data_IF_065631628535
#
_entry.id   IF_065631628535
#
_cell.length_a   1.000
_cell.length_b   1.000
_cell.length_c   1.000
_cell.angle_alpha   90.00
_cell.angle_beta   90.00
_cell.angle_gamma   90.00
#
_symmetry.space_group_name_H-M   'P 1'
#
loop_
_entity.id
_entity.type
_entity.pdbx_description
1 polymer ?
#
# COMPACT_ATOMS: atom_id res chain seq x y z
N UNK A 1 12.15 -6.10 -8.51
CA UNK A 1 12.99 -6.36 -7.09
C UNK A 1 12.05 -6.40 -6.23
N UNK A 2 11.47 -6.83 -5.07
CA UNK A 2 10.33 -7.07 -3.91
C UNK A 2 11.51 -6.44 -2.63
N UNK A 3 11.09 -5.58 -2.20
CA UNK A 3 11.92 -5.15 -0.99
C UNK A 3 10.91 -5.18 0.14
N UNK A 4 10.90 -6.20 1.32
CA UNK A 4 9.76 -6.09 2.43
C UNK A 4 10.46 -6.39 3.40
N UNK A 5 10.22 -5.24 4.45
CA UNK A 5 10.52 -5.15 5.87
C UNK A 5 10.72 -6.71 6.57
N UNK A 6 11.40 -7.45 7.36
CA UNK A 6 11.56 -8.24 8.00
C UNK A 6 9.97 -9.16 8.43
N UNK A 7 9.31 -8.21 9.53
CA UNK A 7 8.01 -9.08 10.01
C UNK A 7 7.49 -9.07 8.91
N UNK A 8 7.57 -8.56 7.93
CA UNK A 8 6.20 -8.94 6.55
C UNK A 8 6.39 -10.41 5.94
N UNK A 9 7.99 -10.34 5.89
CA UNK A 9 8.35 -11.51 5.21
C UNK A 9 7.36 -12.80 5.96
N UNK A 10 7.69 -12.79 7.36
CA UNK A 10 7.04 -13.45 8.27
C UNK A 10 5.83 -14.07 8.24
N UNK A 11 4.71 -12.98 8.67
CA UNK A 11 3.27 -12.54 7.63
C UNK A 11 2.91 -13.25 6.58
N UNK A 12 3.86 -12.97 5.49
CA UNK A 12 3.85 -14.25 3.93
C UNK A 12 4.07 -15.73 4.36
N UNK A 13 5.09 -14.93 5.05
CA UNK A 13 5.55 -17.15 5.45
C UNK A 13 4.68 -18.23 6.09
N UNK A 14 3.66 -17.21 6.95
CA UNK A 14 2.74 -17.91 7.90
C UNK A 14 1.34 -18.03 7.26
N UNK A 15 0.86 -17.50 5.87
CA UNK A 15 0.03 -17.93 5.17
C UNK A 15 -0.95 -16.50 5.80
N UNK A 16 -0.78 -15.31 6.07
CA UNK A 16 -1.71 -14.62 6.65
C UNK A 16 -2.15 -13.35 5.86
N UNK A 17 -1.19 -13.18 4.75
CA UNK A 17 -1.74 -12.02 4.09
C UNK A 17 -2.37 -12.16 2.98
N UNK A 18 -3.96 -11.81 2.42
CA UNK A 18 -4.71 -11.64 1.48
C UNK A 18 -3.96 -11.76 0.01
N UNK A 19 -4.47 -12.50 -0.66
CA UNK A 19 -3.89 -12.68 -2.02
C UNK A 19 -3.98 -11.77 -3.09
N UNK A 20 -4.77 -10.66 -2.69
CA UNK A 20 -5.07 -9.34 -3.03
C UNK A 20 -3.91 -8.61 -2.75
N UNK A 21 -3.65 -8.28 -1.81
CA UNK A 21 -2.54 -7.33 -1.19
C UNK A 21 -1.14 -8.01 -1.95
N UNK A 22 -0.99 -9.37 -2.03
CA UNK A 22 0.45 -9.78 -2.60
C UNK A 22 0.36 -9.89 -4.34
N UNK A 23 -1.04 -9.58 -4.59
CA UNK A 23 -0.83 -9.36 -6.19
C UNK A 23 -0.87 -7.74 -6.51
N UNK A 24 -0.93 -7.57 -5.77
CA UNK A 24 -1.12 -5.72 -5.83
C UNK A 24 0.68 -5.27 -5.55
N UNK A 25 1.15 -5.92 -4.71
CA UNK A 25 2.65 -5.89 -4.27
C UNK A 25 3.45 -6.58 -5.65
N UNK A 26 2.77 -7.68 -6.50
CA UNK A 26 3.75 -8.15 -7.48
C UNK A 26 3.38 -6.94 -8.73
N UNK A 27 1.98 -6.75 -9.11
CA UNK A 27 2.01 -5.70 -9.91
C UNK A 27 2.68 -4.31 -9.61
N UNK A 28 2.61 -3.56 -8.96
CA UNK A 28 3.16 -2.77 -8.70
C UNK A 28 4.86 -2.89 -8.87
N UNK A 29 5.35 -4.27 -8.64
CA UNK A 29 6.94 -4.96 -8.91
C UNK A 29 7.30 -4.65 -10.39
N UNK A 30 6.16 -5.36 -11.02
CA UNK A 30 5.99 -5.55 -12.36
C UNK A 30 5.96 -4.12 -12.98
N UNK A 31 5.10 -3.46 -12.90
CA UNK A 31 4.79 -1.60 -13.27
C UNK A 31 5.79 -1.04 -13.38
N UNK A 32 6.79 -1.02 -11.81
CA UNK A 32 7.56 0.10 -11.74
C UNK A 32 9.22 -0.80 -11.50
N UNK A 33 9.16 -2.06 -12.11
CA UNK A 33 10.50 -2.52 -11.70
C UNK A 33 11.19 -2.43 -10.15
N UNK A 34 10.86 -2.34 -8.94
CA UNK A 34 11.00 -2.28 -7.93
C UNK A 34 9.51 -1.71 -6.90
N UNK A 35 9.61 -2.57 -5.68
CA UNK A 35 8.67 -2.22 -4.38
C UNK A 35 9.38 -2.36 -3.39
N UNK A 36 8.98 -1.48 -2.23
CA UNK A 36 9.26 -1.35 -1.14
C UNK A 36 8.10 -1.53 -0.32
N UNK A 37 7.75 -2.64 0.37
CA UNK A 37 7.08 -2.31 1.40
C UNK A 37 7.32 -2.34 3.06
N UNK A 38 6.89 -1.52 3.14
CA UNK A 38 6.93 -0.98 4.64
C UNK A 38 6.46 -1.57 5.91
N UNK A 39 4.91 -1.72 5.39
CA UNK A 39 3.91 -2.50 6.16
C UNK A 39 3.07 -3.39 5.97
N UNK A 40 2.54 -4.52 6.73
CA UNK A 40 2.07 -5.69 6.49
C UNK A 40 0.78 -5.80 8.02
N UNK A 41 0.87 -7.05 8.58
CA UNK A 41 0.39 -7.32 10.06
C UNK A 41 1.00 -6.99 10.90
N UNK A 42 2.17 -7.54 10.80
CA UNK A 42 3.26 -7.23 11.88
C UNK A 42 3.59 -5.74 12.35
N UNK A 43 3.90 -4.84 11.30
CA UNK A 43 4.48 -3.94 11.11
C UNK A 43 3.27 -2.69 11.54
N UNK A 44 2.31 -3.22 11.77
CA UNK A 44 0.56 -1.66 12.24
C UNK A 44 0.43 -2.45 13.31
N UNK A 45 -0.14 -1.54 14.71
CA UNK A 45 -0.68 -1.45 15.61
C UNK A 45 -1.98 -2.10 15.71
N UNK A 46 -2.71 -1.96 16.65
CA UNK A 46 -3.83 -2.77 16.76
C UNK A 46 -5.35 -2.07 16.06
N UNK A 47 -4.92 -0.68 16.27
CA UNK A 47 -5.95 0.38 15.94
C UNK A 47 -5.71 1.44 14.29
N UNK A 48 -6.35 1.91 13.60
CA UNK A 48 -5.96 2.55 12.72
C UNK A 48 -6.47 3.94 13.38
N UNK A 49 -7.18 4.21 14.18
CA UNK A 49 -7.49 5.07 14.93
C UNK A 49 -8.57 4.54 15.95
N UNK A 50 -9.21 5.24 16.93
CA UNK A 50 -9.71 4.99 18.27
C UNK A 50 -11.01 4.46 18.35
N UNK A 51 -10.91 2.79 18.48
CA UNK A 51 -12.11 2.48 18.30
C UNK A 51 -11.65 1.26 17.21
N UNK A 52 -11.54 1.51 16.19
CA UNK A 52 -11.17 1.23 14.57
C UNK A 52 -9.96 0.08 14.88
N UNK A 53 -10.17 -1.07 14.29
CA UNK A 53 -9.49 -2.20 14.08
C UNK A 53 -8.70 -2.12 12.72
N UNK A 54 -7.32 -1.90 12.46
CA UNK A 54 -6.57 -1.74 11.36
C UNK A 54 -6.92 -2.84 10.35
N UNK A 55 -7.17 -3.08 9.15
CA UNK A 55 -7.16 -3.79 7.71
C UNK A 55 -5.83 -4.46 8.20
N UNK A 56 -4.65 -3.80 8.18
CA UNK A 56 -3.27 -4.55 8.59
C UNK A 56 -3.89 -5.77 9.08
N UNK A 57 -4.63 -5.33 10.42
CA UNK A 57 -4.39 -7.30 11.37
C UNK A 57 -5.24 -7.97 11.17
N UNK A 58 -6.42 -8.04 9.85
CA UNK A 58 -6.38 -9.06 9.17
C UNK A 58 -5.71 -9.33 7.62
N UNK A 59 -4.53 -8.77 8.08
CA UNK A 59 -3.50 -8.88 6.72
C UNK A 59 -4.21 -8.40 5.16
N UNK A 60 -5.34 -7.64 5.23
CA UNK A 60 -6.07 -6.74 4.40
C UNK A 60 -5.26 -5.73 3.99
N UNK A 61 -4.45 -5.40 4.35
CA UNK A 61 -3.80 -4.15 3.74
C UNK A 61 -2.30 -4.28 3.28
N UNK A 62 -1.73 -3.17 3.11
CA UNK A 62 -0.50 -2.50 2.74
C UNK A 62 0.18 -1.24 2.49
N UNK A 63 1.74 -1.24 3.48
CA UNK A 63 1.94 0.15 2.93
C UNK A 63 3.59 0.12 2.18
N UNK A 64 3.04 0.79 1.65
CA UNK A 64 4.29 0.59 -0.11
C UNK A 64 5.10 2.02 0.41
N UNK A 65 6.27 2.27 0.54
CA UNK A 65 7.31 3.33 1.17
C UNK A 65 8.14 3.78 0.06
N UNK A 66 8.03 3.04 -0.85
CA UNK A 66 8.99 2.88 -2.19
C UNK A 66 8.48 2.68 -3.53
N UNK A 67 8.83 3.16 -4.87
CA UNK A 67 8.44 2.14 -6.02
C UNK A 67 9.88 2.99 -7.46
N UNK A 68 10.33 2.18 -7.70
CA UNK A 68 11.22 2.33 -8.79
C UNK A 68 12.44 2.81 -8.11
N UNK A 69 12.72 2.16 -7.23
CA UNK A 69 13.99 3.07 -6.00
C UNK A 69 13.82 3.88 -5.95
N UNK A 70 12.75 4.74 -5.81
CA UNK A 70 12.29 5.89 -5.54
C UNK A 70 11.26 6.29 -4.20
N UNK A 71 11.47 6.90 -2.84
CA UNK A 71 10.84 6.47 -1.80
C UNK A 71 9.52 7.48 -1.96
N UNK A 72 8.34 7.54 -1.22
CA UNK A 72 7.50 8.33 -1.53
C UNK A 72 7.46 9.33 -0.88
N UNK A 73 8.33 9.23 0.37
CA UNK A 73 8.52 10.55 1.11
C UNK A 73 9.28 11.65 0.14
N UNK A 74 8.62 12.53 0.07
CA UNK A 74 8.61 13.88 -0.88
C UNK A 74 8.16 13.79 -2.28
N UNK A 75 7.63 12.38 -2.63
CA UNK A 75 7.26 12.10 -4.37
C UNK A 75 6.24 12.23 -4.67
N UNK A 76 5.33 12.69 -4.09
CA UNK A 76 3.73 12.81 -4.45
C UNK A 76 3.53 14.29 -5.10
N UNK A 77 3.90 14.56 -5.94
CA UNK A 77 3.86 16.15 -6.54
C UNK A 77 2.68 15.38 -7.69
N UNK A 78 2.04 16.68 -8.16
CA UNK A 78 1.53 15.81 -9.47
C UNK A 78 2.28 15.33 -10.67
N UNK A 79 1.61 14.64 -11.36
CA UNK A 79 2.33 14.05 -12.59
C UNK A 79 3.73 12.72 -11.90
N UNK A 80 4.21 12.71 -11.32
CA UNK A 80 5.19 12.27 -10.12
C UNK A 80 4.61 10.38 -10.26
N UNK A 81 5.99 9.57 -9.32
CA UNK A 81 5.39 8.37 -9.75
C UNK A 81 4.67 8.11 -8.67
N UNK A 82 4.57 8.54 -7.64
CA UNK A 82 3.09 7.96 -6.71
C UNK A 82 1.93 8.07 -7.24
N UNK A 83 1.89 9.70 -8.05
CA UNK A 83 0.29 9.42 -8.36
C UNK A 83 0.68 8.62 -9.87
N UNK A 84 1.24 8.30 -10.19
CA UNK A 84 1.24 7.09 -11.42
C UNK A 84 0.41 5.94 -10.76
N UNK A 85 1.63 5.73 -9.78
CA UNK A 85 0.92 4.33 -8.57
C UNK A 85 -0.79 4.54 -8.48
N UNK A 86 -1.25 5.31 -7.69
CA UNK A 86 -2.00 5.58 -7.31
C UNK A 86 -3.19 5.44 -8.61
N UNK A 87 -2.81 6.31 -9.65
CA UNK A 87 -3.86 5.88 -10.64
C UNK A 87 -3.78 4.08 -11.43
N UNK A 88 -2.89 3.76 -11.04
CA UNK A 88 -2.57 2.46 -12.04
C UNK A 88 -3.66 1.79 -10.59
N UNK A 89 -3.47 1.70 -9.22
CA UNK A 89 -4.01 1.13 -8.62
C UNK A 89 -5.66 0.97 -8.65
N UNK A 90 -6.03 2.60 -8.83
CA UNK A 90 -7.33 2.95 -9.30
C UNK A 90 -8.08 2.52 -10.40
N UNK A 91 -7.62 1.74 -11.40
CA UNK A 91 -8.01 1.33 -12.47
C UNK A 91 -8.00 -0.33 -12.86
N UNK A 92 -7.10 -1.13 -11.24
CA UNK A 92 -8.27 -2.91 -11.05
C UNK A 92 -9.08 -2.68 -11.32
N UNK A 93 -9.67 -3.99 -11.69
CA UNK A 93 -10.88 -4.47 -11.91
C UNK A 93 -11.90 -4.64 -10.66
N UNK A 94 -12.90 -4.35 -10.23
CA UNK A 94 -13.82 -3.99 -9.44
C UNK A 94 -14.07 -5.22 -8.78
N UNK A 95 -13.58 -6.53 -8.92
CA UNK A 95 -13.69 -7.42 -8.18
C UNK A 95 -12.30 -7.64 -7.22
N UNK A 96 -11.56 -6.67 -7.15
CA UNK A 96 -9.93 -6.55 -6.61
C UNK A 96 -9.69 -5.45 -6.32
N UNK A 97 -10.37 -4.27 -6.17
CA UNK A 97 -10.38 -2.53 -6.51
C UNK A 97 -10.66 -2.95 -4.89
N UNK A 98 -9.41 -1.90 -3.87
CA UNK A 98 -9.12 -1.48 -2.57
C UNK A 98 -10.18 -0.62 -2.36
N UNK A 99 -10.44 -0.40 -1.04
CA UNK A 99 -11.96 0.63 -0.32
C UNK A 99 -10.42 1.58 0.30
N UNK A 100 -9.75 1.56 0.65
CA UNK A 100 -8.74 2.41 1.15
C UNK A 100 -7.83 2.42 -0.06
N UNK A 101 -7.43 4.02 -0.19
CA UNK A 101 -5.67 3.88 -1.20
C UNK A 101 -5.37 5.18 -0.56
N UNK A 102 -4.95 5.47 0.70
CA UNK A 102 -4.71 6.89 1.28
C UNK A 102 -3.17 6.83 0.53
N UNK A 103 -3.08 8.11 0.54
CA UNK A 103 -1.51 8.95 0.39
C UNK A 103 -1.58 10.51 0.35
N UNK A 104 -0.68 11.17 -0.05
CA UNK A 104 -1.19 12.86 0.04
C UNK A 104 -1.94 13.37 -0.93
N UNK A 105 -2.50 12.27 -1.68
CA UNK A 105 -3.05 12.62 -3.02
C UNK A 105 -4.79 11.82 -2.43
N UNK A 106 -5.61 13.01 -3.50
CA UNK A 106 -7.29 12.88 -3.42
C UNK A 106 -7.78 12.73 -4.67
N UNK A 107 -7.17 11.47 -5.23
CA UNK A 107 -7.65 11.27 -6.75
C UNK A 107 -9.25 11.27 -7.13
N UNK A 108 -10.55 10.64 -5.91
CA UNK A 108 -11.33 10.19 -6.07
C UNK A 108 -11.52 8.88 -5.70
N UNK A 109 -12.56 8.15 -5.59
CA UNK A 109 -12.86 6.98 -5.26
C UNK A 109 -12.83 6.35 -3.95
N UNK A 110 -11.68 5.43 -3.89
CA UNK A 110 -11.31 5.12 -2.34
C UNK A 110 -10.14 6.15 -2.81
N UNK A 111 -9.48 6.80 -3.06
CA UNK A 111 -8.25 7.68 -3.18
C UNK A 111 -8.54 9.08 -2.21
N UNK A 112 -7.97 8.98 -1.16
CA UNK A 112 -8.49 9.84 -0.43
C UNK A 112 -7.20 10.90 0.56
N UNK A 113 -6.49 11.46 1.12
CA UNK A 113 -5.63 12.24 1.14
C UNK A 113 -4.99 12.22 2.87
N UNK A 114 -4.16 11.36 3.15
CA UNK A 114 -3.99 12.01 4.96
C UNK A 114 -2.42 12.43 4.93
N UNK A 115 -2.51 13.52 5.64
CA UNK A 115 -1.29 13.77 6.12
C UNK A 115 0.06 13.13 6.75
N UNK A 116 -0.37 12.07 7.42
CA UNK A 116 0.50 11.39 8.18
C UNK A 116 0.74 10.14 7.42
N UNK A 117 0.49 10.00 5.57
CA UNK A 117 0.17 9.07 4.79
C UNK A 117 1.83 10.10 3.95
N UNK A 118 2.35 10.70 4.30
CA UNK A 118 3.77 11.77 3.85
C UNK A 118 4.75 10.62 3.06
N UNK A 119 5.14 9.29 3.46
CA UNK A 119 5.77 8.45 3.23
C UNK A 119 5.49 7.11 2.75
N UNK A 120 4.96 7.10 2.24
CA UNK A 120 4.00 6.03 2.13
C UNK A 120 2.43 5.65 1.29
N UNK A 121 2.27 4.80 0.64
CA UNK A 121 0.95 4.84 0.05
C UNK A 121 0.12 3.36 0.94
N UNK A 122 -0.77 3.84 1.44
CA UNK A 122 -2.00 3.04 2.36
C UNK A 122 -2.19 2.09 0.96
N UNK A 123 -2.86 0.87 1.21
CA UNK A 123 -3.59 0.32 0.34
C UNK A 123 -4.65 -1.34 1.26
N UNK A 124 -5.93 -0.82 1.16
CA UNK A 124 -6.53 -1.66 2.14
C UNK A 124 -7.75 -2.32 1.77
N UNK A 125 -8.20 -3.36 1.72
CA UNK A 125 -9.60 -4.02 1.33
C UNK A 125 -10.88 -4.77 2.29
#
# INVERSE_FOLDING_TARGET
MINIYPGGRDDIAKDKVDVRVLATISYLRETFGQVTVSCLISGHRLYARPGVVSAHIYGHAVDIAGLGNTSITGHQQPGGLTEAAVRDILLLPGEVMPKQVISLLGLGGPSFPLANHYDHIHIGW
#
